data_IF_017874659193
#
_entry.id   IF_017874659193
#
_cell.length_a   1.000
_cell.length_b   1.000
_cell.length_c   1.000
_cell.angle_alpha   90.00
_cell.angle_beta   90.00
_cell.angle_gamma   90.00
#
_symmetry.space_group_name_H-M   'P 1'
#
loop_
_entity.id
_entity.type
_entity.pdbx_description
1 polymer ?
#
# COMPACT_ATOMS: atom_id res chain seq x y z
N UNK A 1 2.57 1.84 -24.16
CA UNK A 1 0.92 1.82 -24.11
C UNK A 1 0.24 2.24 -23.09
N UNK A 2 0.01 2.78 -21.75
CA UNK A 2 -0.78 3.38 -21.27
C UNK A 2 -1.11 4.62 -21.72
N UNK A 3 0.17 5.68 -22.21
CA UNK A 3 0.00 7.06 -22.57
C UNK A 3 -0.54 6.73 -24.04
N UNK A 4 0.50 5.58 -24.85
CA UNK A 4 0.02 5.65 -26.18
C UNK A 4 -0.95 5.50 -26.57
N UNK A 5 -2.00 4.75 -25.76
CA UNK A 5 -3.07 3.86 -26.56
C UNK A 5 -4.33 4.62 -25.22
N UNK A 6 -3.79 5.79 -24.93
CA UNK A 6 -4.93 6.55 -23.55
C UNK A 6 -5.90 5.57 -22.79
N UNK A 7 -5.01 4.45 -22.33
CA UNK A 7 -5.76 3.40 -21.59
C UNK A 7 -6.22 3.96 -20.10
N UNK A 8 -6.76 3.15 -19.65
CA UNK A 8 -7.14 3.71 -17.69
C UNK A 8 -6.65 1.92 -17.32
N UNK A 9 -5.84 1.88 -16.23
CA UNK A 9 -4.91 0.84 -16.12
C UNK A 9 -5.68 0.52 -14.44
N UNK A 10 -6.39 -0.40 -14.14
CA UNK A 10 -6.51 -0.93 -12.41
C UNK A 10 -5.89 -1.91 -12.52
N UNK A 11 -4.91 -2.32 -11.60
CA UNK A 11 -4.39 -3.14 -10.76
C UNK A 11 -4.47 -3.50 -9.49
N UNK A 12 -4.55 -4.99 -9.34
CA UNK A 12 -5.24 -5.82 -7.99
C UNK A 12 -3.98 -6.39 -7.44
N UNK A 13 -3.23 -5.93 -6.79
CA UNK A 13 -2.19 -6.98 -6.15
C UNK A 13 -1.81 -6.76 -4.35
N UNK A 14 -1.15 -7.66 -3.88
CA UNK A 14 -0.57 -7.84 -2.47
C UNK A 14 0.49 -7.09 -2.90
N UNK A 15 1.46 -6.75 -3.74
CA UNK A 15 3.00 -6.16 -3.78
C UNK A 15 2.76 -5.08 -3.98
N UNK A 16 3.04 -4.17 -3.14
CA UNK A 16 3.16 -2.95 -2.66
C UNK A 16 4.36 -2.53 -3.39
N UNK A 17 5.79 -3.12 -3.06
CA UNK A 17 6.60 -2.64 -4.09
C UNK A 17 6.82 -2.34 -5.43
N UNK A 18 5.83 -3.23 -6.15
CA UNK A 18 5.92 -2.86 -7.37
C UNK A 18 4.75 -1.54 -7.39
N UNK A 19 4.18 -1.40 -7.03
CA UNK A 19 3.08 -0.40 -7.28
C UNK A 19 3.55 1.12 -6.87
N UNK A 20 4.77 1.20 -6.10
CA UNK A 20 5.54 2.29 -5.79
C UNK A 20 5.46 3.02 -7.33
N UNK A 21 6.05 2.17 -8.20
CA UNK A 21 6.30 2.83 -9.26
C UNK A 21 5.46 2.59 -10.68
N UNK A 22 4.82 2.15 -10.81
CA UNK A 22 3.43 2.17 -11.72
C UNK A 22 2.23 2.60 -11.64
N UNK A 23 1.74 3.03 -10.20
CA UNK A 23 0.70 3.48 -10.38
C UNK A 23 0.61 4.97 -10.07
N UNK A 24 -0.55 5.82 -10.24
CA UNK A 24 -0.21 7.17 -10.04
C UNK A 24 -1.15 7.29 -8.57
N UNK A 25 -2.09 7.00 -8.40
CA UNK A 25 -3.27 6.36 -7.23
C UNK A 25 -2.89 5.06 -6.52
N UNK A 26 -3.03 5.18 -5.21
CA UNK A 26 -3.11 3.40 -4.57
C UNK A 26 -4.18 3.82 -3.88
N UNK A 27 -5.07 2.43 -3.53
CA UNK A 27 -6.02 2.36 -2.25
C UNK A 27 -5.87 1.29 -1.96
N UNK A 28 -5.75 1.38 -0.42
CA UNK A 28 -6.00 0.00 0.11
C UNK A 28 -6.71 -0.81 0.88
N UNK A 29 -7.31 -2.00 1.11
CA UNK A 29 -8.41 -2.29 1.29
C UNK A 29 -8.23 -2.97 2.73
N UNK A 30 -8.70 -3.35 3.80
CA UNK A 30 -9.52 -4.43 4.39
C UNK A 30 -10.40 -4.66 4.74
N UNK A 31 -10.56 -5.77 4.71
CA UNK A 31 -12.19 -6.51 5.34
C UNK A 31 -13.34 -5.94 3.97
N UNK A 32 -12.75 -5.76 2.72
CA UNK A 32 -13.43 -5.23 2.04
C UNK A 32 -13.65 -3.96 1.82
N UNK A 33 -13.41 -3.08 2.81
CA UNK A 33 -13.24 -1.23 2.84
C UNK A 33 -12.16 -0.52 2.19
N UNK A 34 -12.31 0.25 1.62
CA UNK A 34 -11.24 0.98 1.48
C UNK A 34 -10.82 2.08 2.89
N UNK A 35 -9.51 1.47 3.17
CA UNK A 35 -8.50 1.85 4.54
C UNK A 35 -8.39 3.55 3.83
N UNK A 36 -7.72 3.29 3.04
CA UNK A 36 -6.65 4.81 2.89
C UNK A 36 -6.52 4.92 1.46
N UNK A 37 -6.99 5.92 0.30
CA UNK A 37 -6.64 6.22 -1.13
C UNK A 37 -5.74 7.72 -1.27
N UNK A 38 -4.87 7.75 -1.60
CA UNK A 38 -3.91 8.78 -2.13
C UNK A 38 -3.26 8.60 -3.69
N UNK A 39 -2.60 9.48 -4.08
CA UNK A 39 -1.51 9.83 -4.79
C UNK A 39 -0.36 9.16 -4.54
N UNK A 40 0.20 8.30 -5.00
CA UNK A 40 1.26 6.82 -4.56
C UNK A 40 2.44 7.66 -4.32
N UNK A 41 3.02 9.07 -4.82
CA UNK A 41 3.87 9.46 -3.66
C UNK A 41 3.62 9.55 -2.54
N UNK A 42 2.24 10.64 -2.45
CA UNK A 42 2.01 10.92 -1.01
C UNK A 42 1.67 9.11 -0.03
N UNK A 43 0.78 8.33 -0.81
CA UNK A 43 0.91 7.72 0.02
C UNK A 43 2.21 6.70 0.35
N UNK A 44 3.16 6.66 -0.45
CA UNK A 44 4.52 5.81 0.19
C UNK A 44 5.28 6.90 1.16
N UNK A 45 5.34 8.09 1.10
CA UNK A 45 6.13 8.94 1.79
C UNK A 45 5.44 9.32 3.61
N UNK A 46 3.87 9.69 3.14
CA UNK A 46 3.65 10.10 4.34
C UNK A 46 2.01 9.40 4.38
N UNK A 47 1.94 8.16 5.18
CA UNK A 47 0.42 7.10 5.23
C UNK A 47 0.16 7.44 6.41
N UNK A 48 -1.54 7.39 6.10
CA UNK A 48 -2.62 8.11 7.34
C UNK A 48 -2.36 7.21 8.63
N UNK A 49 -3.34 6.01 7.80
CA UNK A 49 -3.97 4.84 8.10
C UNK A 49 -2.81 3.32 9.05
N UNK A 50 -2.86 3.79 10.06
CA UNK A 50 -2.35 2.47 10.75
C UNK A 50 -1.75 0.93 10.40
N UNK A 51 -2.89 0.49 9.38
CA UNK A 51 -2.93 -0.51 8.41
C UNK A 51 -1.90 -0.42 7.13
N UNK A 52 -1.95 0.89 6.30
CA UNK A 52 -1.03 0.95 5.82
C UNK A 52 0.88 1.23 6.21
N UNK A 53 0.75 2.36 7.12
CA UNK A 53 1.59 2.12 7.92
C UNK A 53 2.52 0.89 8.13
N UNK A 54 1.59 -0.21 8.26
CA UNK A 54 2.15 -1.65 9.12
C UNK A 54 2.25 -2.39 7.91
N UNK A 55 1.44 -2.51 6.53
CA UNK A 55 1.99 -2.99 5.45
C UNK A 55 3.56 -2.48 4.72
N UNK A 56 3.69 -0.87 4.62
CA UNK A 56 5.07 -0.27 4.30
C UNK A 56 5.86 -0.79 4.83
N UNK A 57 5.72 -0.80 6.26
CA UNK A 57 6.84 -1.28 7.10
C UNK A 57 7.50 -2.28 7.06
N UNK A 58 6.75 -3.23 6.47
CA UNK A 58 7.44 -4.60 6.05
C UNK A 58 8.06 -4.67 4.78
N UNK A 59 7.85 -3.65 3.54
CA UNK A 59 8.44 -3.71 2.59
C UNK A 59 9.47 -3.80 2.41
N UNK A 60 10.91 -4.82 2.08
CA UNK A 60 11.88 -4.95 1.66
C UNK A 60 12.33 -3.68 1.09
N UNK A 61 13.41 -2.74 1.32
CA UNK A 61 14.00 -1.89 0.50
C UNK A 61 15.49 -2.17 0.55
N UNK A 62 16.40 -1.57 -0.50
CA UNK A 62 17.76 -1.72 -0.61
C UNK A 62 18.76 -0.63 -0.34
N UNK A 63 18.45 0.36 -0.14
CA UNK A 63 19.08 1.90 0.32
C UNK A 63 18.54 1.89 1.75
N UNK A 64 19.56 2.55 2.73
CA UNK A 64 19.62 3.10 4.12
C UNK A 64 18.52 4.27 4.34
N UNK A 65 18.81 4.80 3.01
CA UNK A 65 17.64 6.15 3.03
C UNK A 65 16.11 5.78 2.70
N UNK A 66 15.83 5.04 2.16
CA UNK A 66 14.43 4.19 1.97
C UNK A 66 14.34 3.67 3.49
N UNK A 67 15.04 3.14 4.18
CA UNK A 67 15.02 2.19 5.03
C UNK A 67 14.34 2.90 6.34
N UNK A 68 15.49 4.43 6.78
CA UNK A 68 14.92 5.37 7.46
C UNK A 68 13.50 5.88 7.35
N UNK A 69 13.30 6.25 5.63
CA UNK A 69 12.10 6.82 5.55
C UNK A 69 10.85 6.04 5.72
N UNK A 70 10.88 4.37 6.13
CA UNK A 70 9.65 3.86 6.56
C UNK A 70 9.23 4.14 7.65
N UNK A 71 7.40 3.57 7.85
CA UNK A 71 7.09 3.89 9.09
C UNK A 71 7.73 3.11 9.80
N UNK A 72 7.55 3.44 11.18
CA UNK A 72 8.02 2.49 12.59
C UNK A 72 7.30 1.26 12.15
N UNK A 73 8.20 0.25 12.74
CA UNK A 73 7.72 -1.31 12.70
C UNK A 73 6.90 -1.65 13.49
N UNK A 74 5.80 -1.40 12.69
CA UNK A 74 4.24 -2.03 12.93
C UNK A 74 4.08 -3.47 13.49
N UNK A 75 4.44 -3.88 14.90
CA UNK A 75 4.15 -5.81 14.69
C UNK A 75 2.51 -6.23 14.76
N UNK A 76 2.14 -6.72 13.31
CA UNK A 76 1.04 -6.90 13.41
C UNK A 76 1.05 -8.18 14.46
N UNK A 77 0.11 -7.81 15.64
CA UNK A 77 -0.71 -8.74 16.50
C UNK A 77 -1.88 -9.86 15.83
N UNK A 78 -2.25 -11.07 15.54
CA UNK A 78 -3.19 -12.00 15.05
C UNK A 78 -3.66 -12.30 13.96
N UNK A 79 -4.10 -12.95 13.75
CA UNK A 79 -4.73 -13.10 11.87
C UNK A 79 -5.70 -12.03 11.18
N UNK A 80 -5.49 -11.94 10.20
CA UNK A 80 -6.67 -11.23 9.30
C UNK A 80 -8.06 -11.73 9.71
N UNK A 81 -9.04 -11.41 9.74
CA UNK A 81 -10.26 -12.24 9.64
C UNK A 81 -10.65 -11.92 8.51
N UNK A 82 -11.82 -13.26 8.59
CA UNK A 82 -12.87 -13.36 7.36
C UNK A 82 -13.66 -12.52 6.89
N UNK A 83 -13.52 -11.56 5.62
CA UNK A 83 -14.34 -10.33 5.14
C UNK A 83 -15.79 -11.04 5.13
N UNK A 84 -16.30 -12.50 4.67
CA UNK A 84 -17.12 -13.11 5.32
C UNK A 84 -17.81 -12.93 6.64
N UNK A 85 -17.22 -12.81 7.49
CA UNK A 85 -17.24 -12.74 8.61
C UNK A 85 -16.54 -11.61 9.57
N UNK A 86 -17.71 -10.55 9.05
CA UNK A 86 -16.94 -9.07 9.87
C UNK A 86 -17.13 -9.22 11.34
N UNK A 87 -15.78 -9.50 12.14
CA UNK A 87 -15.92 -9.04 13.69
C UNK A 87 -16.53 -7.73 14.23
#
# INVERSE_FOLDING_TARGET
LQREFNLTYLFITHDLSLMRNVASRVAIMYLGKICEMAEASRFFQNPQHPYTQMLLSSIPVISEEEEAAKPEKIISTGEIPSPVNVP
#
